data_IF_424757004085
#
_entry.id   IF_424757004085
#
_cell.length_a   1.000
_cell.length_b   1.000
_cell.length_c   1.000
_cell.angle_alpha   90.00
_cell.angle_beta   90.00
_cell.angle_gamma   90.00
#
_symmetry.space_group_name_H-M   'P 1'
#
loop_
_entity.id
_entity.type
_entity.pdbx_description
1 polymer ?
#
# COMPACT_ATOMS: atom_id res chain seq x y z
N UNK A 1 21.33 3.88 58.21
CA UNK A 1 20.72 2.62 57.36
C UNK A 1 22.23 1.90 56.63
N UNK A 2 21.88 0.44 56.50
CA UNK A 2 23.48 -0.26 56.26
C UNK A 2 23.89 0.40 54.77
N UNK A 3 25.04 -0.30 54.62
CA UNK A 3 25.50 0.43 53.14
C UNK A 3 24.60 -0.49 51.54
N UNK A 4 24.12 -1.60 52.14
CA UNK A 4 23.11 -2.31 51.46
C UNK A 4 22.17 -1.81 51.05
N UNK A 5 21.50 -1.08 52.20
CA UNK A 5 20.44 -0.45 52.02
C UNK A 5 20.44 1.50 50.91
N UNK A 6 21.76 1.98 50.93
CA UNK A 6 21.80 2.17 50.10
C UNK A 6 22.04 2.21 48.94
N UNK A 7 22.65 1.51 48.46
CA UNK A 7 22.97 0.60 47.34
C UNK A 7 21.59 0.23 46.79
N UNK A 8 20.82 -0.39 47.47
CA UNK A 8 19.26 -0.96 47.40
C UNK A 8 18.32 0.33 46.53
N UNK A 9 18.46 1.48 48.05
CA UNK A 9 17.54 2.90 47.45
C UNK A 9 18.12 3.34 46.03
N UNK A 10 19.55 3.66 46.12
CA UNK A 10 19.97 4.44 45.13
C UNK A 10 19.74 3.50 43.35
N UNK A 11 20.11 2.18 43.79
CA UNK A 11 19.38 1.41 42.72
C UNK A 11 17.94 1.43 42.43
N UNK A 12 16.85 1.36 42.91
CA UNK A 12 15.51 1.65 42.74
C UNK A 12 15.08 3.04 42.45
N UNK A 13 15.77 3.86 42.76
CA UNK A 13 15.62 5.34 42.63
C UNK A 13 16.45 5.81 40.82
N UNK A 14 17.09 5.09 40.09
CA UNK A 14 17.99 5.10 39.01
C UNK A 14 16.97 4.17 38.22
N UNK A 15 16.34 3.01 38.85
CA UNK A 15 15.38 2.09 38.03
C UNK A 15 13.62 2.76 37.52
N UNK A 16 13.80 3.60 38.67
CA UNK A 16 12.42 4.74 38.85
C UNK A 16 12.77 5.49 37.66
N UNK A 17 14.03 6.29 37.99
CA UNK A 17 14.17 7.32 36.55
C UNK A 17 14.18 7.11 35.20
N UNK A 18 14.49 5.79 35.06
CA UNK A 18 14.07 4.77 33.73
C UNK A 18 13.12 4.87 32.91
N UNK A 19 12.47 4.28 33.90
CA UNK A 19 10.85 3.99 34.38
C UNK A 19 9.87 5.19 33.80
N UNK A 20 10.27 6.26 34.44
CA UNK A 20 9.45 7.73 34.55
C UNK A 20 9.96 8.18 32.75
N UNK A 21 11.54 8.28 32.11
CA UNK A 21 12.01 8.24 31.42
C UNK A 21 10.92 7.47 29.90
N UNK A 22 11.20 6.52 29.81
CA UNK A 22 10.44 5.45 29.27
C UNK A 22 9.23 5.78 28.88
N UNK A 23 8.13 5.96 30.35
CA UNK A 23 6.90 6.66 29.97
C UNK A 23 6.62 7.94 29.32
N UNK A 24 7.56 8.70 29.75
CA UNK A 24 7.24 10.02 28.87
C UNK A 24 7.55 9.47 27.70
N UNK A 25 8.85 9.04 27.07
CA UNK A 25 9.19 8.96 25.74
C UNK A 25 8.09 8.31 25.41
N UNK A 26 7.37 6.78 25.53
CA UNK A 26 6.50 6.16 25.15
C UNK A 26 5.19 6.72 25.47
N UNK A 27 4.65 8.18 25.99
CA UNK A 27 3.72 9.07 25.56
C UNK A 27 3.65 9.68 24.57
N UNK A 28 4.74 10.04 24.19
CA UNK A 28 5.75 11.25 23.31
C UNK A 28 5.34 10.51 21.91
N UNK A 29 5.90 8.96 21.92
CA UNK A 29 5.22 8.26 20.85
C UNK A 29 3.74 7.72 20.62
N UNK A 30 3.59 7.66 21.36
CA UNK A 30 1.66 7.27 21.10
C UNK A 30 1.12 8.54 20.85
N UNK A 31 1.29 9.78 21.33
CA UNK A 31 0.84 11.03 20.60
C UNK A 31 1.11 11.15 19.16
N UNK A 32 2.85 11.39 18.84
CA UNK A 32 2.49 11.24 17.51
C UNK A 32 1.90 10.34 16.66
N UNK A 33 2.01 8.92 16.62
CA UNK A 33 1.18 7.94 16.19
C UNK A 33 0.20 8.41 16.31
N UNK A 34 -0.93 8.92 17.10
CA UNK A 34 -2.26 9.22 17.40
C UNK A 34 -2.81 10.17 16.37
N UNK A 35 -1.69 11.70 16.78
CA UNK A 35 -1.93 12.55 15.29
C UNK A 35 -1.96 12.25 13.69
N UNK A 36 -0.84 11.13 13.74
CA UNK A 36 -0.43 10.83 12.30
C UNK A 36 -1.95 9.61 11.69
N UNK A 37 -2.23 9.10 12.85
CA UNK A 37 -3.77 8.45 12.59
C UNK A 37 -4.50 9.05 11.92
N UNK A 38 -4.96 10.08 12.96
CA UNK A 38 -6.35 11.21 12.46
C UNK A 38 -6.02 12.21 11.51
N UNK A 39 -4.61 12.69 11.22
CA UNK A 39 -4.20 12.80 9.99
C UNK A 39 -4.55 12.49 8.68
N UNK A 40 -4.33 11.34 8.81
CA UNK A 40 -4.61 10.39 7.74
C UNK A 40 -5.90 9.24 7.36
N UNK A 41 -6.66 9.59 8.64
CA UNK A 41 -8.30 8.62 8.89
C UNK A 41 -9.24 9.48 8.06
N UNK A 42 -9.48 8.95 6.84
CA UNK A 42 -10.68 9.66 6.44
C UNK A 42 -11.39 8.07 5.67
N UNK A 43 -12.18 8.01 6.50
CA UNK A 43 -13.72 6.97 6.83
C UNK A 43 -14.58 6.96 5.40
N UNK A 44 -14.88 5.84 4.81
CA UNK A 44 -15.63 5.95 3.79
C UNK A 44 -17.42 6.29 4.28
N UNK A 45 -18.21 6.87 3.66
CA UNK A 45 -19.49 6.85 4.62
C UNK A 45 -20.61 5.72 4.22
N UNK A 46 -21.02 5.03 5.16
CA UNK A 46 -22.15 4.29 4.79
C UNK A 46 -21.73 2.54 4.87
N UNK A 47 -20.39 2.46 5.40
CA UNK A 47 -19.75 1.33 5.41
C UNK A 47 -20.00 0.84 6.77
N UNK A 48 -20.25 0.05 7.15
CA UNK A 48 -19.75 -0.93 8.88
C UNK A 48 -18.63 -0.79 8.58
N UNK A 49 -17.73 -0.48 10.12
CA UNK A 49 -16.69 -1.01 10.16
C UNK A 49 -16.32 -2.25 10.14
N UNK A 50 -15.77 -3.25 9.43
CA UNK A 50 -15.81 -4.47 8.72
C UNK A 50 -15.51 -5.08 10.37
N UNK A 51 -16.08 -5.56 10.94
CA UNK A 51 -15.99 -6.39 12.39
C UNK A 51 -14.87 -7.67 11.85
N UNK A 52 -13.94 -7.65 10.78
CA UNK A 52 -13.18 -8.87 10.35
C UNK A 52 -12.15 -8.50 10.79
N UNK A 53 -11.52 -7.44 11.24
CA UNK A 53 -10.32 -7.16 12.48
C UNK A 53 -10.88 -7.65 13.96
N UNK A 54 -11.74 -7.45 14.17
CA UNK A 54 -12.30 -8.07 15.45
C UNK A 54 -12.04 -9.26 15.69
N UNK A 55 -12.70 -9.98 14.72
CA UNK A 55 -12.96 -11.24 14.55
C UNK A 55 -11.21 -12.27 14.39
N UNK A 56 -10.08 -11.32 13.74
CA UNK A 56 -9.24 -11.94 12.89
C UNK A 56 -9.94 -12.61 11.83
N UNK A 57 -10.79 -12.80 10.97
CA UNK A 57 -11.22 -13.49 9.85
C UNK A 57 -10.19 -12.72 8.39
N UNK A 58 -10.35 -14.03 7.38
CA UNK A 58 -9.93 -13.26 6.27
C UNK A 58 -10.56 -12.26 5.74
N UNK A 59 -9.83 -11.07 5.07
CA UNK A 59 -9.99 -9.41 4.54
C UNK A 59 -8.91 -9.23 3.64
N UNK A 60 -9.39 -8.00 3.37
CA UNK A 60 -9.04 -7.49 1.35
C UNK A 60 -8.84 -5.75 2.06
N UNK A 61 -7.42 -5.65 1.57
CA UNK A 61 -7.25 -3.97 1.84
C UNK A 61 -6.63 -3.81 0.22
N UNK A 62 -7.22 -2.53 -0.35
CA UNK A 62 -7.10 -2.30 -1.22
C UNK A 62 -5.84 -0.76 -1.09
N UNK A 63 -4.77 -1.04 -1.57
CA UNK A 63 -3.46 -0.25 -2.00
C UNK A 63 -3.29 0.58 -3.30
N UNK A 64 -3.72 1.59 -3.00
CA UNK A 64 -3.63 2.45 -3.96
C UNK A 64 -2.26 3.91 -3.86
N UNK A 65 -1.44 3.97 -5.22
CA UNK A 65 -0.37 4.76 -5.29
C UNK A 65 -1.03 5.88 -6.22
N UNK A 66 -0.99 7.19 -5.24
CA UNK A 66 -1.78 8.15 -6.03
C UNK A 66 -0.57 9.13 -6.91
N UNK A 67 -1.25 9.86 -8.22
CA UNK A 67 -0.01 10.17 -8.85
C UNK A 67 0.53 11.83 -8.81
N UNK A 68 -0.50 12.37 -7.60
CA UNK A 68 0.15 13.44 -7.37
C UNK A 68 1.07 13.29 -6.18
N UNK A 69 2.41 14.49 -6.30
CA UNK A 69 3.18 15.22 -5.47
C UNK A 69 3.35 16.35 -5.05
N UNK A 70 4.39 17.03 -4.54
CA UNK A 70 4.94 18.21 -4.55
C UNK A 70 4.59 18.89 -5.41
N UNK A 71 5.06 18.82 -6.53
CA UNK A 71 5.42 19.41 -8.00
C UNK A 71 3.66 19.38 -8.42
N UNK A 72 3.33 17.82 -8.58
CA UNK A 72 1.95 17.74 -9.23
C UNK A 72 0.91 17.22 -8.52
N UNK A 73 0.49 18.73 -7.92
CA UNK A 73 -0.74 18.80 -6.98
C UNK A 73 -2.25 18.73 -7.44
N UNK A 74 -2.30 18.24 -8.66
CA UNK A 74 -3.74 18.15 -9.36
C UNK A 74 -4.03 16.70 -9.69
N UNK A 75 -2.89 15.97 -10.01
CA UNK A 75 -2.81 14.36 -10.91
C UNK A 75 -3.36 13.38 -9.72
N UNK A 76 -4.78 13.60 -9.50
CA UNK A 76 -5.37 12.51 -8.70
C UNK A 76 -5.96 11.28 -9.25
N UNK A 77 -5.32 10.15 -10.22
CA UNK A 77 -5.65 9.25 -10.93
C UNK A 77 -4.67 8.15 -9.78
N UNK A 78 -5.37 6.76 -9.67
CA UNK A 78 -4.05 5.75 -8.88
C UNK A 78 -3.74 5.06 -9.63
N UNK A 79 -2.43 5.40 -9.68
CA UNK A 79 -0.92 5.02 -11.04
C UNK A 79 -0.81 3.66 -10.78
N UNK A 80 -0.98 3.12 -9.34
CA UNK A 80 -0.98 1.87 -8.64
C UNK A 80 -2.25 1.24 -8.04
N UNK A 81 -2.82 0.13 -8.33
CA UNK A 81 -4.10 -0.49 -8.11
C UNK A 81 -3.76 -1.94 -7.95
N UNK A 82 -3.35 -2.19 -5.96
CA UNK A 82 -3.20 -2.93 -5.60
C UNK A 82 -4.60 -3.72 -4.67
N UNK A 83 -5.35 -5.13 -4.70
CA UNK A 83 -5.93 -5.89 -3.88
C UNK A 83 -5.56 -6.98 -3.20
N UNK A 84 -5.13 -6.45 -1.81
CA UNK A 84 -4.14 -7.64 -0.89
C UNK A 84 -5.34 -8.05 0.12
N UNK A 85 -5.20 -9.31 -0.10
CA UNK A 85 -5.96 -10.31 0.65
C UNK A 85 -5.06 -11.17 2.01
N UNK A 86 -5.31 -11.20 2.79
CA UNK A 86 -3.99 -11.65 3.92
C UNK A 86 -5.47 -12.68 4.55
N UNK A 87 -5.20 -13.81 4.58
CA UNK A 87 -5.23 -14.94 5.62
C UNK A 87 -4.78 -15.55 7.05
N UNK A 88 -5.06 -14.81 8.03
CA UNK A 88 -4.31 -15.14 9.01
C UNK A 88 -4.11 -16.33 10.08
N UNK A 89 -5.28 -17.34 9.67
CA UNK A 89 -5.06 -18.61 10.00
C UNK A 89 -3.66 -19.63 9.01
N UNK A 90 -4.06 -19.11 7.65
CA UNK A 90 -3.57 -19.56 6.81
C UNK A 90 -2.13 -19.11 6.69
N UNK A 91 -1.36 -18.03 6.58
CA UNK A 91 -0.52 -17.79 6.73
C UNK A 91 -0.35 -16.89 5.60
N UNK A 92 -1.08 -17.01 4.60
CA UNK A 92 -1.02 -16.43 3.47
C UNK A 92 -1.40 -15.11 2.86
N UNK A 93 -0.49 -14.18 2.67
CA UNK A 93 -0.98 -12.51 1.71
C UNK A 93 -0.87 -13.07 0.09
N UNK A 94 -1.98 -12.72 -0.55
CA UNK A 94 -1.67 -12.35 -2.15
C UNK A 94 -1.76 -10.68 -2.13
N UNK A 95 -1.39 -10.73 -2.95
CA UNK A 95 -1.24 -8.98 -3.86
C UNK A 95 -1.41 -8.90 -4.83
N UNK A 96 -2.40 -8.85 -5.65
CA UNK A 96 -3.01 -8.45 -6.39
C UNK A 96 -3.01 -7.41 -7.22
N UNK A 97 -2.12 -6.68 -8.44
CA UNK A 97 -2.15 -5.96 -8.94
C UNK A 97 -3.78 -5.61 -10.31
N UNK A 98 -4.28 -5.06 -9.94
CA UNK A 98 -5.01 -4.59 -11.02
C UNK A 98 -4.47 -3.26 -12.18
N UNK A 99 -4.90 -3.31 -13.57
CA UNK A 99 -3.92 -2.62 -14.44
C UNK A 99 -4.84 -1.06 -14.29
N UNK A 100 -4.24 -0.49 -14.01
CA UNK A 100 -5.05 1.03 -14.37
C UNK A 100 -5.44 1.40 -15.26
N UNK A 101 -5.06 0.85 -16.51
CA UNK A 101 -6.30 1.34 -17.70
C UNK A 101 -7.02 0.35 -17.76
N UNK A 102 -7.49 -0.68 -17.35
CA UNK A 102 -8.29 -0.99 -17.51
C UNK A 102 -9.95 -0.86 -17.77
N UNK A 103 -9.88 -1.17 -18.54
CA UNK A 103 -11.73 -0.25 -19.22
C UNK A 103 -13.04 -1.05 -18.34
N UNK A 104 -13.17 -0.32 -17.51
CA UNK A 104 -14.77 -0.74 -16.61
C UNK A 104 -15.62 0.47 -16.40
N UNK A 105 -16.50 -0.17 -15.85
CA UNK A 105 -17.47 0.52 -15.53
C UNK A 105 -17.28 1.65 -14.45
N UNK A 106 -17.21 2.95 -14.23
CA UNK A 106 -17.18 3.85 -13.12
C UNK A 106 -18.30 3.86 -12.61
N UNK A 107 -18.25 3.43 -11.17
CA UNK A 107 -19.57 3.70 -10.19
C UNK A 107 -19.88 4.91 -10.25
N UNK A 108 -21.24 5.23 -9.79
CA UNK A 108 -21.68 6.23 -10.24
C UNK A 108 -21.35 7.26 -10.81
N UNK A 109 -21.09 6.95 -12.33
CA UNK A 109 -20.70 8.14 -13.53
C UNK A 109 -21.25 7.41 -15.10
N UNK A 110 -21.87 6.37 -14.93
CA UNK A 110 -22.89 5.77 -15.50
C UNK A 110 -22.15 5.68 -16.82
N UNK A 111 -21.24 5.30 -17.32
CA UNK A 111 -20.19 5.33 -18.37
C UNK A 111 -19.08 4.31 -17.94
N UNK A 112 -18.33 3.44 -18.87
CA UNK A 112 -16.94 3.00 -18.75
C UNK A 112 -15.74 4.08 -19.13
N UNK A 113 -14.74 3.48 -18.35
CA UNK A 113 -13.31 4.51 -18.09
C UNK A 113 -12.33 4.04 -17.78
N UNK A 114 -11.04 4.41 -18.04
CA UNK A 114 -9.97 3.45 -17.42
C UNK A 114 -10.18 3.92 -15.93
N UNK A 115 -9.70 2.67 -14.95
CA UNK A 115 -10.23 2.48 -13.66
C UNK A 115 -9.34 3.65 -12.55
N UNK A 116 -8.05 3.82 -13.15
CA UNK A 116 -7.37 4.72 -12.43
C UNK A 116 -7.95 6.10 -12.32
N UNK A 117 -9.31 6.80 -13.13
CA UNK A 117 -10.13 7.86 -13.22
C UNK A 117 -11.37 7.69 -12.25
N UNK A 118 -11.67 6.66 -11.26
CA UNK A 118 -12.50 6.37 -10.71
C UNK A 118 -11.95 7.11 -9.75
N UNK A 119 -10.66 7.50 -8.86
CA UNK A 119 -10.18 8.46 -7.73
C UNK A 119 -10.13 10.02 -8.27
N UNK A 120 -9.66 9.91 -9.07
CA UNK A 120 -10.03 11.51 -9.92
C UNK A 120 -11.17 12.23 -10.08
N UNK A 121 -12.76 11.13 -10.54
CA UNK A 121 -13.53 11.85 -10.49
C UNK A 121 -14.34 11.85 -9.01
N UNK A 122 -14.26 10.63 -7.98
CA UNK A 122 -15.09 10.61 -7.03
C UNK A 122 -14.01 10.66 -5.49
N UNK A 123 -13.23 10.50 -6.09
CA UNK A 123 -11.64 10.06 -4.67
C UNK A 123 -11.90 8.61 -4.58
N UNK A 124 -11.13 8.17 -3.42
CA UNK A 124 -11.18 6.56 -2.71
C UNK A 124 -12.67 5.94 -2.66
N UNK A 125 -13.93 6.89 -2.24
CA UNK A 125 -14.51 6.20 -2.21
C UNK A 125 -15.28 5.56 -3.53
N UNK A 126 -15.20 6.42 -4.24
CA UNK A 126 -15.55 5.88 -5.88
C UNK A 126 -14.81 5.01 -6.44
N UNK A 127 -13.43 4.64 -5.85
CA UNK A 127 -12.30 3.78 -6.58
C UNK A 127 -12.98 2.57 -5.96
N UNK A 128 -12.74 2.54 -4.73
CA UNK A 128 -13.32 1.16 -4.19
C UNK A 128 -14.33 0.55 -4.36
N UNK A 129 -15.71 1.76 -4.56
CA UNK A 129 -16.93 1.18 -5.26
C UNK A 129 -16.80 0.66 -6.55
N UNK A 130 -15.80 1.18 -7.08
CA UNK A 130 -15.51 0.51 -8.38
C UNK A 130 -14.70 -0.90 -8.79
N UNK A 131 -13.81 -0.69 -7.81
CA UNK A 131 -13.03 -2.41 -7.82
C UNK A 131 -14.14 -3.02 -7.24
N UNK A 132 -15.13 -3.16 -6.03
CA UNK A 132 -15.51 -3.94 -5.42
C UNK A 132 -16.98 -4.60 -6.44
N UNK A 133 -17.12 -3.45 -7.19
CA UNK A 133 -18.64 -3.66 -8.47
C UNK A 133 -17.75 -4.46 -9.40
N UNK A 134 -16.16 -4.31 -9.81
CA UNK A 134 -15.38 -5.30 -11.09
C UNK A 134 -15.17 -6.50 -10.52
N UNK A 135 -14.42 -6.57 -9.30
CA UNK A 135 -14.33 -7.82 -8.76
C UNK A 135 -14.72 -8.82 -7.95
N UNK A 136 -16.25 -8.21 -7.97
CA UNK A 136 -17.52 -9.13 -6.85
C UNK A 136 -16.84 -9.79 -5.71
N UNK A 137 -15.98 -8.50 -5.13
CA UNK A 137 -15.36 -8.75 -3.53
C UNK A 137 -15.71 -7.60 -2.76
N UNK A 138 -15.87 -7.74 -1.80
CA UNK A 138 -15.45 -6.74 -0.52
C UNK A 138 -14.15 -5.85 -0.70
N UNK A 139 -14.35 -5.01 -0.26
CA UNK A 139 -12.77 -4.50 -0.15
C UNK A 139 -12.97 -3.88 0.78
N UNK A 140 -12.58 -4.15 2.22
CA UNK A 140 -12.96 -4.33 4.10
C UNK A 140 -11.82 -2.89 4.16
N UNK A 141 -10.97 -2.67 4.09
CA UNK A 141 -10.22 -1.36 4.24
C UNK A 141 -8.96 -0.90 2.98
N UNK A 142 -8.86 0.48 3.12
CA UNK A 142 -8.17 1.22 1.77
C UNK A 142 -6.95 1.81 2.53
N UNK A 143 -5.92 1.49 2.01
CA UNK A 143 -4.67 2.53 2.25
C UNK A 143 -4.14 3.52 0.66
N UNK A 144 -4.48 4.75 0.81
CA UNK A 144 -3.66 5.33 -0.41
C UNK A 144 -2.24 6.15 -0.06
N UNK A 145 -1.37 6.08 -0.94
CA UNK A 145 -0.21 7.00 -0.61
C UNK A 145 0.09 7.94 -2.10
N UNK A 146 0.89 8.99 -1.98
CA UNK A 146 1.03 10.05 -2.95
C UNK A 146 2.57 9.50 -3.54
N UNK A 147 3.22 9.36 -4.16
CA UNK A 147 4.34 9.57 -4.88
C UNK A 147 5.90 10.31 -4.16
N UNK A 148 5.45 10.77 -2.82
CA UNK A 148 6.38 11.27 -2.03
C UNK A 148 6.36 10.39 -1.03
N UNK A 149 5.36 9.76 -0.62
CA UNK A 149 5.05 9.23 0.59
C UNK A 149 5.98 7.63 0.18
N UNK A 150 5.57 7.23 -0.95
CA UNK A 150 6.50 5.78 -1.59
C UNK A 150 8.07 6.26 -1.24
N UNK A 151 8.54 7.61 -1.88
CA UNK A 151 9.98 7.78 -1.71
C UNK A 151 10.24 8.03 -0.18
N UNK A 152 9.97 8.49 0.41
CA UNK A 152 9.58 9.01 1.86
C UNK A 152 10.30 7.89 3.01
N UNK A 153 8.83 6.73 2.22
CA UNK A 153 8.66 5.22 3.13
C UNK A 153 10.14 4.29 3.12
N UNK A 154 10.52 4.29 1.44
CA UNK A 154 11.70 3.73 1.30
C UNK A 154 13.13 4.49 1.81
N UNK A 155 13.13 5.43 2.18
CA UNK A 155 14.19 5.92 2.59
C UNK A 155 14.08 5.91 4.14
N UNK A 156 13.42 5.59 5.03
CA UNK A 156 12.71 5.68 6.18
C UNK A 156 13.16 3.89 6.15
N UNK A 157 12.88 2.91 5.74
CA UNK A 157 13.59 1.64 5.56
C UNK A 157 15.01 1.49 5.25
N UNK A 158 15.72 2.81 5.12
CA UNK A 158 17.08 2.72 4.86
C UNK A 158 17.14 2.13 2.89
N UNK A 159 16.53 2.17 2.14
CA UNK A 159 16.42 2.08 0.91
C UNK A 159 16.04 0.51 0.71
N UNK A 160 15.67 -0.05 -0.64
CA UNK A 160 15.60 -1.26 -1.09
C UNK A 160 16.31 -1.86 -1.96
N UNK A 161 16.23 -2.67 -1.86
CA UNK A 161 17.45 -3.89 -2.90
C UNK A 161 16.55 -4.77 -4.05
N UNK A 162 16.08 -4.05 -5.11
CA UNK A 162 15.89 -4.98 -6.07
C UNK A 162 16.05 -5.78 -7.25
N UNK A 163 15.62 -6.64 -7.85
CA UNK A 163 16.53 -7.26 -8.81
C UNK A 163 16.00 -6.94 -10.46
N UNK A 164 16.69 -5.92 -11.09
CA UNK A 164 16.65 -5.29 -12.25
C UNK A 164 17.24 -6.28 -13.03
N UNK A 165 15.69 -6.81 -14.06
CA UNK A 165 15.96 -8.01 -15.01
C UNK A 165 16.40 -7.09 -16.21
N UNK A 166 16.58 -6.06 -16.90
CA UNK A 166 17.33 -5.28 -18.02
C UNK A 166 17.66 -4.01 -17.68
N UNK A 167 18.84 -3.38 -18.23
CA UNK A 167 19.65 -2.13 -18.35
C UNK A 167 18.17 -1.57 -18.47
N UNK A 168 17.85 -0.20 -18.50
CA UNK A 168 17.53 1.55 -18.51
C UNK A 168 17.78 2.59 -17.89
N UNK A 169 16.99 4.05 -18.53
CA UNK A 169 17.33 5.24 -18.37
C UNK A 169 16.04 5.68 -17.29
N UNK A 170 15.92 6.13 -16.38
CA UNK A 170 15.01 7.05 -15.99
C UNK A 170 15.18 8.27 -15.23
N UNK A 171 14.41 9.39 -15.71
CA UNK A 171 14.50 10.96 -15.22
C UNK A 171 16.31 11.28 -14.84
N UNK A 172 17.38 10.17 -15.78
CA UNK A 172 18.41 10.54 -16.02
C UNK A 172 19.56 9.99 -14.97
N UNK A 173 18.60 8.96 -14.44
CA UNK A 173 19.00 7.80 -13.69
C UNK A 173 19.18 6.35 -14.26
N UNK A 174 20.91 5.67 -14.35
CA UNK A 174 20.76 4.52 -15.23
C UNK A 174 20.29 3.64 -14.30
N UNK A 175 19.80 2.68 -14.67
CA UNK A 175 19.10 1.50 -14.02
C UNK A 175 20.00 0.16 -14.74
N UNK A 176 21.23 -0.72 -14.27
CA UNK A 176 22.03 -1.72 -14.72
C UNK A 176 20.88 -2.85 -14.56
N UNK A 177 21.07 -4.24 -15.66
CA UNK A 177 21.07 -4.81 -15.08
C UNK A 177 21.60 -5.86 -14.00
N UNK A 178 20.83 -6.38 -13.32
CA UNK A 178 21.36 -7.11 -11.71
C UNK A 178 20.47 -6.44 -10.82
N UNK A 179 21.54 -6.80 -9.38
CA UNK A 179 20.41 -6.47 -8.12
C UNK A 179 21.45 -5.19 -7.87
N UNK A 180 20.44 -4.40 -7.75
CA UNK A 180 20.54 -2.87 -7.75
C UNK A 180 20.26 -2.28 -6.26
N UNK A 181 21.04 -1.72 -5.46
CA UNK A 181 20.12 -0.70 -4.02
C UNK A 181 19.92 0.40 -4.62
N UNK A 182 18.56 0.91 -3.89
CA UNK A 182 18.19 1.94 -4.62
C UNK A 182 17.44 2.82 -3.29
N UNK A 183 17.97 4.39 -2.65
CA UNK A 183 17.39 5.07 -2.08
C UNK A 183 15.48 5.65 -2.54
N UNK A 184 14.96 6.31 -1.87
CA UNK A 184 13.62 6.19 -1.76
C UNK A 184 13.22 7.13 -3.54
N UNK A 185 14.21 8.25 -4.01
CA UNK A 185 13.79 9.18 -5.21
C UNK A 185 14.19 7.58 -6.34
N UNK A 186 15.28 7.08 -6.06
CA UNK A 186 15.72 6.09 -7.66
C UNK A 186 14.96 4.68 -7.43
N UNK A 187 14.26 4.58 -5.90
CA UNK A 187 13.28 3.34 -5.71
C UNK A 187 11.56 3.85 -7.06
N UNK A 188 11.44 5.62 -6.57
CA UNK A 188 9.77 5.86 -7.28
C UNK A 188 10.40 5.69 -8.36
N UNK A 189 11.42 6.53 -9.33
CA UNK A 189 11.96 6.58 -10.51
C UNK A 189 11.98 4.88 -11.45
N UNK A 190 12.43 3.82 -10.54
CA UNK A 190 12.37 2.60 -10.84
C UNK A 190 11.17 2.27 -11.19
N UNK A 191 9.93 2.53 -10.53
CA UNK A 191 8.92 1.95 -10.27
C UNK A 191 7.90 2.95 -11.15
N UNK A 192 8.13 3.31 -12.32
CA UNK A 192 7.74 4.52 -12.97
C UNK A 192 7.95 4.48 -13.99
N UNK A 193 8.86 3.68 -14.67
CA UNK A 193 9.27 3.32 -16.00
C UNK A 193 8.71 2.51 -16.34
N UNK A 194 8.12 2.77 -17.49
CA UNK A 194 7.35 2.12 -18.14
C UNK A 194 8.03 1.79 -20.21
N UNK A 195 8.15 2.93 -20.67
CA UNK A 195 8.62 2.97 -22.08
C UNK A 195 9.59 2.36 -23.00
N UNK A 196 10.14 2.26 -21.81
CA UNK A 196 12.06 1.07 -21.93
C UNK A 196 11.57 -0.53 -22.20
N UNK A 197 10.37 -0.73 -20.85
CA UNK A 197 10.11 -1.83 -20.49
C UNK A 197 9.65 -2.95 -21.33
N UNK A 198 10.26 -4.09 -22.19
CA UNK A 198 9.71 -4.71 -23.26
C UNK A 198 8.24 -5.69 -22.56
N UNK A 199 7.93 -5.85 -21.69
CA UNK A 199 6.66 -6.13 -20.58
C UNK A 199 5.58 -4.41 -20.80
N UNK A 200 6.27 -3.24 -20.72
CA UNK A 200 5.76 -1.94 -20.81
C UNK A 200 4.73 -1.78 -19.10
N UNK A 201 3.57 -1.14 -18.91
CA UNK A 201 2.96 -1.29 -17.75
C UNK A 201 3.12 -2.50 -16.96
N UNK A 202 2.92 -3.69 -17.59
CA UNK A 202 2.81 -4.97 -16.48
C UNK A 202 4.52 -4.90 -16.29
N UNK A 203 5.47 -4.28 -16.91
CA UNK A 203 7.17 -4.60 -16.01
C UNK A 203 6.60 -3.63 -15.11
N UNK A 204 6.43 -2.09 -15.19
CA UNK A 204 6.05 -1.41 -13.95
C UNK A 204 5.54 -1.77 -13.22
N UNK A 205 4.19 -2.79 -13.29
CA UNK A 205 3.22 -3.15 -12.08
C UNK A 205 4.10 -4.08 -10.87
N UNK A 206 4.93 -4.72 -11.93
CA UNK A 206 5.19 -5.98 -11.33
C UNK A 206 6.52 -4.75 -10.73
N UNK A 207 6.83 -4.10 -10.96
CA UNK A 207 8.74 -3.44 -9.80
C UNK A 207 7.74 -2.57 -9.02
N UNK A 208 6.50 -1.81 -9.22
CA UNK A 208 5.60 -1.83 -7.85
C UNK A 208 5.21 -2.67 -7.23
N UNK A 209 4.79 -4.04 -7.01
CA UNK A 209 4.71 -5.08 -6.12
C UNK A 209 5.57 -5.14 -5.61
N UNK A 210 7.53 -5.73 -6.50
CA UNK A 210 8.64 -5.96 -5.68
C UNK A 210 8.81 -4.93 -4.53
N UNK A 211 8.97 -3.54 -5.03
CA UNK A 211 8.96 -2.73 -4.31
C UNK A 211 8.18 -2.63 -2.66
N UNK A 212 6.63 -2.88 -3.02
CA UNK A 212 5.74 -3.12 -2.12
C UNK A 212 6.09 -4.68 -1.26
N UNK A 213 6.29 -5.29 -1.76
CA UNK A 213 6.69 -6.28 -0.73
C UNK A 213 8.06 -5.98 0.05
N UNK A 214 9.14 -5.44 -0.82
CA UNK A 214 9.96 -5.29 0.46
C UNK A 214 9.61 -4.70 1.36
N UNK A 215 8.84 -3.22 0.86
CA UNK A 215 8.36 -2.54 2.47
C UNK A 215 7.82 -3.41 3.26
N UNK A 216 6.50 -4.12 2.80
CA UNK A 216 5.71 -5.50 3.52
C UNK A 216 6.77 -6.10 4.82
N UNK A 217 7.90 -6.95 3.87
CA UNK A 217 8.76 -7.78 4.75
C UNK A 217 9.52 -7.08 5.56
N UNK A 218 10.04 -5.64 5.05
CA UNK A 218 10.91 -4.56 6.59
C UNK A 218 9.87 -4.28 7.58
N UNK A 219 8.34 -4.15 7.37
CA UNK A 219 7.62 -3.29 8.61
C UNK A 219 7.16 -4.51 9.75
N UNK A 220 7.62 -6.26 9.22
CA UNK A 220 6.97 -7.10 9.93
C UNK A 220 8.60 -7.40 10.91
N UNK A 221 9.90 -7.19 10.34
CA UNK A 221 11.04 -7.47 10.99
C UNK A 221 11.12 -6.42 12.03
N UNK A 222 12.39 -6.70 13.45
CA UNK A 222 12.33 -6.35 14.32
C UNK A 222 12.79 -4.85 14.33
N UNK A 223 13.44 -4.69 13.39
CA UNK A 223 13.60 -3.07 12.63
C UNK A 223 12.90 -2.51 12.52
N UNK A 224 11.83 -2.73 11.65
CA UNK A 224 10.37 -2.57 11.63
C UNK A 224 9.82 -1.98 12.61
N UNK A 225 9.53 -2.77 13.18
CA UNK A 225 8.71 -2.30 14.57
C UNK A 225 8.82 -1.26 15.24
N UNK A 226 10.46 -1.14 15.28
CA UNK A 226 11.09 0.23 16.15
C UNK A 226 10.79 1.47 14.70
N UNK A 227 10.07 1.68 13.79
CA UNK A 227 10.08 2.16 12.92
C UNK A 227 8.45 2.62 12.68
N UNK A 228 7.70 1.58 13.16
CA UNK A 228 6.42 2.16 12.89
C UNK A 228 5.83 3.45 13.20
N UNK A 229 6.32 4.10 14.36
CA UNK A 229 5.89 5.93 14.26
C UNK A 229 6.26 6.50 13.41
N UNK A 230 7.25 6.40 12.33
CA UNK A 230 7.76 7.15 11.03
C UNK A 230 6.87 6.78 10.24
N UNK A 231 6.84 5.34 9.89
CA UNK A 231 5.89 5.02 8.84
C UNK A 231 4.39 6.14 9.00
N UNK A 232 3.79 5.81 10.02
CA UNK A 232 2.43 6.49 10.65
C UNK A 232 2.80 7.95 9.74
N UNK A 233 4.02 8.65 10.79
CA UNK A 233 3.69 10.07 10.47
C UNK A 233 4.08 10.16 8.59
N UNK A 234 4.70 9.53 8.15
CA UNK A 234 4.60 9.40 6.58
C UNK A 234 3.54 9.58 5.65
N UNK A 235 2.96 8.04 6.20
CA UNK A 235 1.54 8.03 5.90
C UNK A 235 0.49 9.10 5.90
N UNK A 236 0.64 9.74 7.39
CA UNK A 236 -0.23 10.58 7.85
C UNK A 236 0.43 11.85 6.73
N UNK A 237 1.28 12.53 6.58
CA UNK A 237 1.53 13.89 5.74
C UNK A 237 1.41 13.34 4.12
N UNK A 238 1.39 12.11 3.54
CA UNK A 238 1.33 11.64 2.06
C UNK A 238 0.31 10.91 1.77
N UNK A 239 -1.02 10.62 2.91
CA UNK A 239 -1.71 9.65 2.58
C UNK A 239 -3.44 9.77 3.15
N UNK A 240 -3.97 8.85 2.72
CA UNK A 240 -4.90 8.79 3.64
C UNK A 240 -5.56 7.42 3.79
N UNK A 241 -6.32 6.38 4.66
CA UNK A 241 -6.91 5.43 5.32
C UNK A 241 -8.00 5.46 6.26
N UNK A 242 -8.94 4.52 6.09
CA UNK A 242 -10.40 4.25 6.55
C UNK A 242 -9.90 4.09 8.03
N UNK A 243 -8.46 3.33 8.18
CA UNK A 243 -8.10 2.77 9.90
C UNK A 243 -7.86 3.62 11.12
N UNK A 244 -8.39 3.30 11.82
CA UNK A 244 -8.13 3.81 13.03
C UNK A 244 -6.81 3.13 13.62
N UNK A 245 -5.89 4.17 14.41
CA UNK A 245 -4.86 3.81 15.29
C UNK A 245 -5.30 2.07 15.75
N UNK A 246 -6.48 2.19 16.73
CA UNK A 246 -6.51 0.73 17.09
C UNK A 246 -6.65 -0.48 16.29
N UNK A 247 -7.44 -0.26 15.20
CA UNK A 247 -7.75 -0.71 13.86
C UNK A 247 -5.91 -1.27 13.55
N UNK A 248 -5.07 -0.56 12.68
CA UNK A 248 -3.88 -0.38 12.32
C UNK A 248 -2.90 -1.36 13.59
N UNK A 249 -3.23 -1.17 14.66
CA UNK A 249 -2.17 -1.77 15.86
C UNK A 249 -3.09 -3.12 15.86
N UNK A 250 -4.16 -3.68 16.04
CA UNK A 250 -4.74 -4.86 15.87
C UNK A 250 -4.65 -5.81 14.51
N UNK A 251 -4.25 -4.81 13.39
CA UNK A 251 -3.55 -5.71 12.26
C UNK A 251 -2.42 -6.09 12.26
N UNK A 252 -1.68 -4.68 12.80
CA UNK A 252 -0.33 -5.21 13.08
C UNK A 252 0.02 -6.51 13.70
N UNK A 253 -0.78 -6.35 15.28
CA UNK A 253 -0.30 -7.78 15.52
C UNK A 253 -0.91 -9.13 15.40
N UNK A 254 -2.58 -8.77 15.12
CA UNK A 254 -2.89 -10.30 14.42
C UNK A 254 -2.55 -11.01 12.95
N UNK A 255 -1.79 -10.01 12.33
CA UNK A 255 -1.54 -10.22 11.08
C UNK A 255 -0.13 -10.81 10.55
N UNK A 256 0.32 -10.02 11.60
CA UNK A 256 1.89 -9.91 11.24
C UNK A 256 2.39 -11.37 10.29
N UNK A 257 1.76 -12.49 10.94
CA UNK A 257 2.23 -13.84 11.07
C UNK A 257 2.00 -14.26 9.19
N UNK A 258 0.70 -13.39 8.97
CA UNK A 258 0.30 -14.05 7.41
C UNK A 258 0.87 -13.12 6.06
N UNK A 259 2.11 -12.12 6.53
CA UNK A 259 3.05 -11.45 6.01
C UNK A 259 4.30 -11.59 5.61
N UNK A 260 4.15 -13.57 6.08
CA UNK A 260 5.59 -14.19 6.22
C UNK A 260 5.70 -14.84 4.86
N UNK A 261 4.75 -14.77 3.73
CA UNK A 261 4.39 -15.44 2.94
C UNK A 261 3.52 -14.99 1.78
N UNK A 262 4.07 -13.93 1.14
CA UNK A 262 3.14 -13.29 0.38
C UNK A 262 3.43 -13.72 -1.12
N UNK A 263 2.42 -14.32 -1.93
CA UNK A 263 1.53 -14.41 -3.13
C UNK A 263 1.60 -13.25 -3.97
N UNK A 264 2.30 -12.82 -5.22
CA UNK A 264 1.78 -11.80 -5.85
C UNK A 264 1.07 -12.54 -7.42
N UNK A 265 0.31 -11.73 -8.11
CA UNK A 265 -0.73 -11.86 -8.87
C UNK A 265 -0.90 -10.44 -9.63
N UNK A 266 -0.67 -11.17 -11.05
CA UNK A 266 -0.79 -9.97 -12.04
C UNK A 266 -2.78 -10.43 -12.83
N UNK A 267 -3.64 -9.49 -12.17
CA UNK A 267 -4.06 -9.36 -13.66
C UNK A 267 -3.93 -9.27 -14.77
N UNK A 268 -3.78 -9.71 -16.00
CA UNK A 268 -3.72 -8.97 -17.62
C UNK A 268 -4.63 -8.89 -18.43
N UNK A 269 -4.82 -8.09 -19.01
CA UNK A 269 -5.84 -7.16 -20.21
C UNK A 269 -4.97 -7.11 -21.77
N UNK A 270 -5.68 -6.86 -22.92
CA UNK A 270 -4.99 -7.13 -23.82
C UNK A 270 -5.16 -5.06 -24.29
N UNK A 271 -4.25 -4.96 -25.00
CA UNK A 271 -4.45 -3.46 -24.49
C UNK A 271 -5.08 -2.79 -26.32
N UNK A 272 -5.82 -2.18 -26.46
CA UNK A 272 -6.90 -1.85 -27.23
C UNK A 272 -6.78 0.43 -27.21
N UNK A 273 -7.03 0.61 -28.34
CA UNK A 273 -7.41 2.03 -28.76
C UNK A 273 -8.04 2.29 -28.88
N UNK A 274 -9.32 3.42 -28.01
CA UNK A 274 -10.48 3.70 -28.83
C UNK A 274 -10.45 4.75 -28.58
N UNK A 275 -12.00 5.75 -28.80
CA UNK A 275 -12.32 7.16 -28.33
C UNK A 275 -13.13 7.49 -26.89
N UNK A 276 -13.31 5.53 -26.37
CA UNK A 276 -14.05 4.99 -25.55
C UNK A 276 -15.67 5.10 -26.20
N UNK A 277 -15.74 5.18 -26.87
CA UNK A 277 -17.30 4.63 -27.83
C UNK A 277 -17.23 4.27 -29.23
N UNK A 278 -15.90 4.08 -29.85
CA UNK A 278 -15.61 3.77 -31.59
C UNK A 278 -14.72 4.87 -32.01
N UNK A 279 -13.37 4.73 -32.28
CA UNK A 279 -12.49 4.75 -33.64
C UNK A 279 -11.65 5.83 -33.29
N UNK A 280 -10.24 5.31 -33.75
CA UNK A 280 -9.13 6.12 -34.81
C UNK A 280 -8.29 7.55 -34.39
N UNK A 281 -8.85 7.84 -32.73
CA UNK A 281 -8.27 8.72 -32.26
C UNK A 281 -7.93 8.92 -30.73
N UNK A 282 -7.87 7.62 -30.98
CA UNK A 282 -8.17 6.95 -29.14
C UNK A 282 -6.87 6.92 -27.95
N UNK A 283 -8.02 6.79 -26.89
CA UNK A 283 -7.22 6.87 -25.42
C UNK A 283 -7.35 5.33 -25.61
N UNK A 284 -5.90 5.03 -25.17
CA UNK A 284 -5.77 3.44 -25.11
C UNK A 284 -6.17 3.04 -23.93
N UNK A 285 -6.47 2.25 -23.56
CA UNK A 285 -7.47 1.26 -22.73
C UNK A 285 -6.55 -0.28 -22.63
N UNK A 286 -7.13 -1.42 -21.66
CA UNK A 286 -6.68 -2.66 -21.03
C UNK A 286 -7.83 -3.24 -21.27
N UNK A 287 -8.19 -4.22 -22.08
CA UNK A 287 -9.48 -4.96 -22.02
C UNK A 287 -9.37 -6.20 -21.23
N UNK A 288 -9.78 -6.14 -20.29
CA UNK A 288 -9.22 -7.62 -19.54
C UNK A 288 -10.43 -8.84 -19.73
N UNK A 289 -9.98 -10.23 -20.41
CA UNK A 289 -11.00 -11.25 -20.59
C UNK A 289 -11.78 -11.41 -19.76
N UNK A 290 -12.71 -11.81 -19.84
CA UNK A 290 -14.09 -12.54 -18.84
C UNK A 290 -13.54 -13.65 -18.61
N UNK A 291 -12.40 -14.33 -19.07
CA UNK A 291 -11.63 -15.35 -18.37
C UNK A 291 -10.91 -15.42 -17.49
N UNK A 292 -9.71 -14.10 -17.73
CA UNK A 292 -8.95 -13.68 -16.84
C UNK A 292 -9.38 -12.59 -15.46
N UNK A 293 -10.62 -12.31 -15.72
CA UNK A 293 -11.71 -11.16 -14.62
C UNK A 293 -12.16 -12.71 -13.73
N UNK A 294 -12.31 -13.77 -14.24
CA UNK A 294 -13.44 -14.61 -13.59
C UNK A 294 -12.27 -15.69 -12.62
N UNK A 295 -10.73 -16.02 -13.50
CA UNK A 295 -9.83 -16.28 -12.95
C UNK A 295 -9.43 -14.96 -11.39
N UNK A 296 -9.39 -14.09 -11.54
CA UNK A 296 -8.86 -13.32 -10.70
C UNK A 296 -10.31 -12.98 -9.52
N UNK A 297 -11.24 -13.09 -9.96
CA UNK A 297 -12.17 -13.24 -9.23
C UNK A 297 -12.41 -14.36 -7.78
N UNK A 298 -12.30 -15.50 -8.44
CA UNK A 298 -12.17 -16.58 -7.91
C UNK A 298 -11.04 -16.95 -6.97
N UNK A 299 -10.05 -16.26 -7.39
CA UNK A 299 -9.00 -16.45 -6.47
C UNK A 299 -9.03 -15.38 -5.25
N UNK A 300 -9.24 -14.46 -5.65
CA UNK A 300 -9.43 -13.08 -4.25
C UNK A 300 -10.39 -14.06 -3.49
N UNK A 301 -11.52 -14.11 -3.67
CA UNK A 301 -12.86 -14.97 -3.47
C UNK A 301 -12.50 -16.18 -2.47
N UNK A 302 -11.54 -17.13 -2.66
CA UNK A 302 -10.77 -17.85 -2.35
C UNK A 302 -9.86 -17.76 -1.29
N UNK A 303 -9.19 -16.32 -1.56
CA UNK A 303 -8.72 -15.83 0.00
C UNK A 303 -9.07 -15.28 1.10
N UNK A 304 -10.62 -15.00 0.93
CA UNK A 304 -11.45 -14.35 1.79
C UNK A 304 -12.67 -15.85 2.36
N UNK A 305 -12.26 -16.98 1.62
CA UNK A 305 -12.80 -18.03 2.64
C UNK A 305 -11.97 -18.17 4.01
#
# INVERSE_FOLDING_TARGET
MSLLKKIIVGFLLIMAIFVAIGTVYGLQVYRQMEKAALDMHQPIEGREEAVVIENSEPMSLLLLGIANDAKRKTDYRANSIMVVTVHPENGRTTITSVPRDAYVEIVGMGYYDKINHAHSFGGTEMMVNTIESYLEIPIHHYLSINMDGLADLVDAIGGVTVDNQFAFTAENIDYPEGTLYLNGWEALQYTRMRKDDPEGDYGRQRRQREVTQIIAEHMISFSGVAQIPEFLSIIGDNGETDLTLNQMTRLFTQYQNALSEIELFQMVGEGFTGDGFKGEAGISYQEVSLEELNLTKERLQQDLQ
#
